data_IF_352518483840
#
_entry.id   IF_352518483840
#
_cell.length_a   1.000
_cell.length_b   1.000
_cell.length_c   1.000
_cell.angle_alpha   90.00
_cell.angle_beta   90.00
_cell.angle_gamma   90.00
#
_symmetry.space_group_name_H-M   'P 1'
#
loop_
_entity.id
_entity.type
_entity.pdbx_description
1 polymer ?
#
# COMPACT_ATOMS: atom_id res chain seq x y z
N UNK A 1 15.37 5.44 -1.94
CA UNK A 1 13.94 5.08 -2.15
C UNK A 1 13.31 5.41 -3.59
N UNK A 2 12.43 4.75 -3.60
CA UNK A 2 11.75 5.10 -5.49
C UNK A 2 10.06 5.77 -5.10
N UNK A 3 10.43 7.55 -5.15
CA UNK A 3 9.18 8.06 -4.87
C UNK A 3 8.12 7.74 -6.33
N UNK A 4 6.40 7.83 -5.90
CA UNK A 4 5.71 7.67 -6.29
C UNK A 4 4.02 8.32 -6.06
N UNK A 5 3.64 8.24 -6.87
CA UNK A 5 2.29 8.61 -6.85
C UNK A 5 0.61 7.56 -6.72
N UNK A 6 -0.24 7.83 -5.97
CA UNK A 6 -1.14 7.07 -6.83
C UNK A 6 -2.25 7.36 -7.69
N UNK A 7 -2.18 8.48 -7.60
CA UNK A 7 -2.94 9.56 -8.62
C UNK A 7 -2.35 8.67 -10.05
N UNK A 8 -2.91 8.49 -11.20
CA UNK A 8 -2.91 8.58 -12.32
C UNK A 8 -2.81 9.84 -13.52
N UNK A 9 -1.21 10.28 -13.61
CA UNK A 9 -1.55 11.22 -14.39
C UNK A 9 -2.23 11.49 -15.90
N UNK A 10 -2.92 12.40 -16.27
CA UNK A 10 -3.56 12.60 -17.58
C UNK A 10 -2.35 11.88 -18.26
N UNK A 11 -2.70 11.04 -19.61
CA UNK A 11 -2.13 10.58 -20.51
C UNK A 11 -2.62 9.76 -21.48
N UNK A 12 -2.32 10.26 -22.92
CA UNK A 12 -3.12 9.46 -24.15
C UNK A 12 -2.69 8.00 -24.41
N UNK A 13 -1.25 7.57 -24.36
CA UNK A 13 -0.07 6.66 -24.38
C UNK A 13 0.24 5.83 -23.50
N UNK A 14 0.29 4.85 -23.04
CA UNK A 14 1.64 4.10 -22.21
C UNK A 14 3.27 5.10 -22.29
N UNK A 15 3.57 4.76 -23.24
CA UNK A 15 4.70 6.00 -23.29
C UNK A 15 4.67 7.79 -22.78
N UNK A 16 3.46 8.26 -22.92
CA UNK A 16 3.47 9.27 -22.15
C UNK A 16 3.01 9.46 -20.98
N UNK A 17 2.12 8.82 -20.50
CA UNK A 17 2.01 7.65 -18.79
C UNK A 17 3.24 7.85 -18.10
N UNK A 18 4.54 7.07 -18.93
CA UNK A 18 5.36 6.95 -18.26
C UNK A 18 6.77 7.84 -18.29
N UNK A 19 6.88 8.84 -19.34
CA UNK A 19 7.11 10.02 -19.21
C UNK A 19 6.99 10.78 -18.81
N UNK A 20 5.66 11.05 -18.50
CA UNK A 20 4.94 12.51 -17.50
C UNK A 20 5.64 12.08 -15.83
N UNK A 21 5.15 10.76 -15.73
CA UNK A 21 6.15 10.37 -14.19
C UNK A 21 7.65 10.65 -14.10
N UNK A 22 8.26 10.61 -14.88
CA UNK A 22 9.43 10.62 -14.89
C UNK A 22 10.18 12.24 -15.18
N UNK A 23 9.12 12.88 -16.24
CA UNK A 23 9.18 14.59 -15.87
C UNK A 23 8.86 15.22 -14.28
N UNK A 24 7.90 14.34 -13.78
CA UNK A 24 7.70 14.38 -12.62
C UNK A 24 8.87 14.44 -11.36
N UNK A 25 10.10 13.57 -12.31
CA UNK A 25 10.69 12.95 -11.32
C UNK A 25 10.58 12.22 -10.02
N UNK A 26 9.45 10.99 -10.71
CA UNK A 26 9.08 10.15 -10.02
C UNK A 26 9.96 8.79 -10.66
N UNK A 27 10.05 7.80 -9.39
CA UNK A 27 11.01 6.55 -9.59
C UNK A 27 9.87 5.66 -9.62
N UNK A 28 8.87 5.73 -9.15
CA UNK A 28 7.49 4.48 -8.66
C UNK A 28 6.59 5.05 -9.65
N UNK A 29 6.08 3.84 -9.56
CA UNK A 29 4.24 4.00 -10.45
C UNK A 29 3.69 2.74 -9.58
N UNK A 30 2.53 3.26 -9.78
CA UNK A 30 0.15 2.15 -9.57
C UNK A 30 0.41 2.10 -10.90
N UNK A 31 0.39 0.36 -10.86
CA UNK A 31 0.31 0.21 -12.67
C UNK A 31 -1.20 0.77 -12.92
N UNK A 32 -1.33 1.04 -14.27
CA UNK A 32 -2.82 1.86 -14.05
C UNK A 32 -4.06 0.91 -15.08
N UNK A 33 -3.76 -0.37 -15.12
CA UNK A 33 -4.72 -1.16 -15.98
C UNK A 33 -5.21 -1.95 -14.43
N UNK A 34 -6.21 -2.82 -14.75
CA UNK A 34 -6.99 -4.13 -14.18
C UNK A 34 -6.82 -4.96 -14.98
N UNK A 35 -6.82 -6.30 -14.51
CA UNK A 35 -7.06 -7.28 -14.87
C UNK A 35 -7.95 -7.85 -16.15
N UNK A 36 -8.79 -6.76 -16.16
CA UNK A 36 -9.63 -7.04 -17.44
C UNK A 36 -9.36 -6.24 -18.46
N UNK A 37 -7.97 -5.20 -18.24
CA UNK A 37 -7.62 -5.09 -20.25
C UNK A 37 -6.73 -5.52 -20.76
N UNK A 38 -7.08 -5.25 -21.89
CA UNK A 38 -6.16 -6.32 -23.41
C UNK A 38 -4.70 -6.81 -22.66
N UNK A 39 -4.79 -7.90 -22.68
CA UNK A 39 -3.24 -8.12 -22.32
C UNK A 39 -2.18 -7.31 -23.23
N UNK A 40 -2.13 -7.16 -24.84
CA UNK A 40 -1.28 -5.89 -25.30
C UNK A 40 -1.53 -4.61 -24.46
N UNK A 41 -2.27 -4.10 -24.04
CA UNK A 41 -2.45 -3.10 -23.20
C UNK A 41 -1.46 -2.88 -22.26
N UNK A 42 -1.56 -3.95 -21.85
CA UNK A 42 -1.17 -4.28 -20.16
C UNK A 42 0.91 -4.29 -20.68
N UNK A 43 0.75 -5.72 -21.42
CA UNK A 43 2.40 -5.37 -22.22
C UNK A 43 2.92 -3.70 -22.31
N UNK A 44 1.81 -3.40 -22.89
CA UNK A 44 2.74 -1.88 -23.19
C UNK A 44 3.18 -0.97 -22.20
N UNK A 45 2.14 -0.98 -21.34
CA UNK A 45 2.31 -0.03 -19.87
C UNK A 45 3.61 -0.79 -19.42
N UNK A 46 3.76 -1.97 -19.16
CA UNK A 46 4.84 -2.60 -18.36
C UNK A 46 6.13 -2.62 -19.56
N UNK A 47 6.03 -2.29 -21.06
CA UNK A 47 7.68 -2.31 -21.62
C UNK A 47 7.75 -0.44 -21.00
N UNK A 48 6.79 0.32 -21.37
CA UNK A 48 6.97 1.83 -20.85
C UNK A 48 7.35 2.05 -19.78
N UNK A 49 7.05 1.19 -18.06
CA UNK A 49 7.57 1.53 -17.12
C UNK A 49 8.88 0.90 -17.13
N UNK A 50 9.07 -0.39 -18.28
CA UNK A 50 11.00 -0.90 -17.75
C UNK A 50 11.77 0.44 -18.69
N UNK A 51 11.01 0.74 -19.86
CA UNK A 51 12.29 1.60 -20.61
C UNK A 51 12.53 2.89 -19.79
N UNK A 52 11.81 3.23 -19.07
CA UNK A 52 11.85 4.99 -17.94
C UNK A 52 12.44 4.26 -17.07
N UNK A 53 13.15 3.33 -16.44
CA UNK A 53 13.26 2.99 -15.20
C UNK A 53 12.25 3.32 -14.31
N UNK A 54 10.74 2.78 -14.18
CA UNK A 54 10.10 3.21 -12.94
C UNK A 54 9.70 1.71 -12.26
N UNK A 55 9.82 1.69 -11.39
CA UNK A 55 9.55 0.91 -10.82
C UNK A 55 7.70 -0.03 -10.43
N UNK A 56 7.31 -0.24 -11.01
CA UNK A 56 5.60 -0.69 -10.99
C UNK A 56 5.95 -1.22 -9.51
N UNK A 57 5.07 -0.58 -8.38
CA UNK A 57 5.21 -0.15 -6.86
C UNK A 57 4.04 -1.56 -7.01
N UNK A 58 3.06 -0.93 -7.20
CA UNK A 58 1.71 -1.66 -7.04
C UNK A 58 0.72 -1.99 -8.30
N UNK A 59 0.18 -3.08 -8.01
CA UNK A 59 -1.33 -3.55 -8.61
C UNK A 59 -2.38 -3.29 -7.75
N UNK A 60 -3.49 -2.60 -7.34
CA UNK A 60 -4.06 -2.48 -6.54
C UNK A 60 -5.58 -3.10 -6.85
N UNK A 61 -6.00 -3.56 -5.82
CA UNK A 61 -7.34 -4.85 -5.57
C UNK A 61 -8.41 -4.04 -5.43
N UNK A 62 -8.53 -3.33 -4.32
CA UNK A 62 -9.25 -2.57 -3.17
C UNK A 62 -10.58 -2.97 -3.42
N UNK A 63 -11.02 -4.44 -2.90
CA UNK A 63 -12.59 -4.71 -2.60
C UNK A 63 -12.07 -5.38 -1.16
N UNK A 64 -13.56 -5.80 -0.82
CA UNK A 64 -13.84 -7.13 0.31
C UNK A 64 -13.88 -8.09 0.12
N UNK A 65 -12.69 -9.22 -0.02
CA UNK A 65 -12.86 -10.59 -0.19
C UNK A 65 -13.77 -11.48 1.17
N UNK A 66 -13.59 -10.62 2.11
CA UNK A 66 -14.52 -10.77 3.27
C UNK A 66 -16.08 -10.86 3.44
N UNK A 67 -16.93 -10.54 1.91
CA UNK A 67 -18.35 -9.89 1.98
C UNK A 67 -18.64 -10.77 2.56
N UNK A 68 -19.72 -10.59 3.24
CA UNK A 68 -20.63 -11.43 3.66
C UNK A 68 -21.94 -12.15 2.78
N UNK A 69 -22.07 -11.77 1.87
CA UNK A 69 -22.88 -11.53 0.47
C UNK A 69 -21.81 -12.92 0.07
N UNK A 70 -22.59 -13.92 -0.06
CA UNK A 70 -21.62 -15.19 -1.20
C UNK A 70 -20.87 -14.83 -2.58
N UNK A 71 -21.67 -14.53 -3.37
CA UNK A 71 -22.25 -14.24 -4.80
C UNK A 71 -21.07 -12.91 -5.29
N UNK A 72 -20.86 -11.44 -4.20
CA UNK A 72 -20.01 -10.58 -3.85
C UNK A 72 -18.83 -11.43 -3.48
N UNK A 73 -18.92 -11.68 -2.59
CA UNK A 73 -17.53 -12.34 -1.78
C UNK A 73 -16.58 -13.66 -2.97
N UNK A 74 -17.35 -14.54 -3.66
CA UNK A 74 -17.12 -14.82 -5.01
C UNK A 74 -16.42 -14.22 -5.92
N UNK A 75 -16.94 -13.00 -6.52
CA UNK A 75 -16.44 -12.12 -7.46
C UNK A 75 -15.78 -11.71 -6.97
N UNK A 76 -15.29 -11.13 -5.67
CA UNK A 76 -14.14 -10.13 -5.11
C UNK A 76 -12.87 -11.21 -5.16
N UNK A 77 -13.18 -12.33 -4.52
CA UNK A 77 -12.14 -13.19 -4.90
C UNK A 77 -11.24 -13.97 -6.00
N UNK A 78 -12.67 -13.82 -7.00
CA UNK A 78 -12.24 -14.10 -8.80
C UNK A 78 -11.53 -13.02 -8.71
N UNK A 79 -11.49 -11.54 -8.66
CA UNK A 79 -11.30 -10.32 -8.66
C UNK A 79 -9.79 -9.63 -8.13
N UNK A 80 -9.52 -10.72 -7.17
CA UNK A 80 -8.23 -10.71 -6.23
C UNK A 80 -6.86 -12.03 -7.14
N UNK A 81 -7.54 -12.96 -7.43
CA UNK A 81 -7.14 -13.53 -8.37
C UNK A 81 -6.47 -13.08 -9.74
N UNK A 82 -6.94 -12.67 -10.36
CA UNK A 82 -7.19 -11.96 -11.78
C UNK A 82 -5.79 -10.88 -10.98
N UNK A 83 -6.21 -9.67 -10.00
CA UNK A 83 -5.22 -8.61 -9.89
C UNK A 83 -3.65 -9.49 -9.62
N UNK A 84 -3.72 -10.62 -9.16
CA UNK A 84 -2.69 -11.07 -8.22
C UNK A 84 -1.70 -11.75 -9.77
N UNK A 85 -2.56 -12.33 -10.91
CA UNK A 85 -1.93 -12.80 -11.93
C UNK A 85 -1.59 -11.54 -12.78
N UNK A 86 -2.24 -10.44 -12.91
CA UNK A 86 -1.92 -9.31 -13.61
C UNK A 86 -0.17 -8.87 -13.19
N UNK A 87 -0.10 -8.75 -11.58
CA UNK A 87 0.83 -8.15 -10.71
C UNK A 87 2.20 -9.34 -11.05
N UNK A 88 1.53 -10.25 -11.52
CA UNK A 88 2.97 -11.22 -11.20
C UNK A 88 3.18 -11.03 -12.89
N UNK A 89 2.44 -10.84 -14.07
CA UNK A 89 2.71 -10.91 -15.42
C UNK A 89 3.63 -9.41 -15.33
N UNK A 90 3.41 -8.12 -14.73
CA UNK A 90 3.84 -6.95 -14.99
C UNK A 90 5.19 -6.76 -13.98
N UNK A 91 5.10 -7.84 -13.45
CA UNK A 91 6.72 -7.67 -12.07
C UNK A 91 6.62 -6.62 -11.38
N UNK A 92 5.20 -6.21 -10.78
CA UNK A 92 4.96 -5.19 -9.68
C UNK A 92 5.73 -5.66 -8.48
N UNK A 93 5.82 -5.08 -7.76
CA UNK A 93 6.55 -5.28 -6.39
C UNK A 93 5.88 -5.99 -5.67
N UNK A 94 4.29 -5.61 -5.31
CA UNK A 94 3.52 -6.23 -4.82
C UNK A 94 1.87 -6.01 -5.61
N UNK A 95 0.89 -7.17 -5.27
CA UNK A 95 -0.47 -7.05 -5.59
C UNK A 95 -0.95 -6.71 -4.24
N UNK A 96 -1.18 -5.24 -4.00
CA UNK A 96 -2.53 -4.90 -2.98
C UNK A 96 -3.71 -5.38 -2.58
N UNK A 97 -4.35 -5.49 -1.22
CA UNK A 97 -5.24 -5.13 -0.71
C UNK A 97 -5.83 -4.71 0.29
N UNK A 98 -6.73 -4.68 1.00
CA UNK A 98 -6.99 -4.69 2.52
C UNK A 98 -7.54 -5.92 2.66
N UNK A 99 -7.71 -6.76 4.03
CA UNK A 99 -8.27 -8.00 4.36
C UNK A 99 -9.79 -8.10 4.52
N UNK A 100 -10.58 -6.41 4.19
CA UNK A 100 -11.47 -6.31 4.22
C UNK A 100 -12.34 -6.49 5.04
N UNK A 101 -13.93 -6.48 5.49
CA UNK A 101 -14.69 -5.78 6.62
C UNK A 101 -15.82 -7.08 6.23
N UNK A 102 -15.89 -7.41 7.80
CA UNK A 102 -17.49 -8.59 8.07
C UNK A 102 -18.75 -7.85 8.02
N UNK A 103 -18.30 -6.09 7.88
CA UNK A 103 -19.71 -5.59 7.95
C UNK A 103 -20.55 -4.71 6.85
N UNK A 104 -20.96 -3.69 6.94
CA UNK A 104 -22.07 -3.13 5.60
C UNK A 104 -21.01 -2.12 4.76
N UNK A 105 -20.08 -1.66 5.66
CA UNK A 105 -18.83 -0.72 5.07
C UNK A 105 -18.08 -2.08 4.31
N UNK A 106 -17.14 -1.96 3.06
CA UNK A 106 -16.11 -2.69 2.66
C UNK A 106 -14.92 -2.63 3.86
N UNK A 107 -14.45 -1.87 4.10
CA UNK A 107 -13.97 -1.13 4.63
C UNK A 107 -13.52 -0.35 6.39
N UNK A 108 -15.39 -0.67 6.60
CA UNK A 108 -15.53 -0.08 8.18
C UNK A 108 -15.09 -0.67 9.13
N UNK A 109 -14.86 -0.17 10.00
CA UNK A 109 -14.54 -0.67 11.53
C UNK A 109 -15.84 -1.37 11.89
N UNK A 110 -15.82 -2.74 12.50
CA UNK A 110 -16.72 -3.63 13.68
C UNK A 110 -15.89 -4.62 14.39
N UNK A 111 -16.49 -4.58 15.57
CA UNK A 111 -16.24 -5.79 16.34
C UNK A 111 -15.56 -6.79 15.84
N UNK A 112 -16.16 -7.62 14.84
CA UNK A 112 -15.94 -8.82 14.43
C UNK A 112 -15.08 -8.85 13.51
N UNK A 113 -14.27 -7.65 13.17
CA UNK A 113 -12.52 -7.69 12.13
C UNK A 113 -12.13 -8.06 12.76
N UNK A 114 -11.82 -8.13 14.28
CA UNK A 114 -10.86 -8.15 15.39
C UNK A 114 -11.46 -9.75 15.72
N UNK A 115 -12.68 -10.70 15.67
CA UNK A 115 -12.24 -11.46 16.13
C UNK A 115 -11.81 -13.63 15.64
N UNK A 116 -11.17 -14.02 16.17
CA UNK A 116 -10.39 -15.09 15.72
C UNK A 116 -10.82 -15.85 14.51
N UNK A 117 -12.03 -16.01 14.22
CA UNK A 117 -12.91 -16.02 12.89
C UNK A 117 -12.64 -15.70 11.87
N UNK A 118 -12.09 -14.25 12.04
CA UNK A 118 -12.45 -13.61 10.88
C UNK A 118 -10.82 -13.70 10.64
N UNK A 119 -9.79 -13.61 11.67
CA UNK A 119 -8.26 -14.25 11.67
C UNK A 119 -8.28 -15.40 10.82
N UNK A 120 -8.85 -16.30 10.91
CA UNK A 120 -8.70 -17.96 10.51
C UNK A 120 -9.22 -17.27 8.98
N UNK A 121 -10.74 -16.74 8.62
CA UNK A 121 -10.92 -16.20 7.23
C UNK A 121 -10.12 -15.51 6.36
N UNK A 122 -9.22 -14.62 7.28
CA UNK A 122 -7.76 -13.87 6.04
C UNK A 122 -7.01 -14.99 5.95
N UNK A 123 -6.50 -15.52 6.58
CA UNK A 123 -5.69 -16.19 6.38
C UNK A 123 -6.04 -18.13 5.05
N UNK A 124 -7.32 -17.83 5.96
CA UNK A 124 -7.67 -18.62 4.31
C UNK A 124 -8.31 -18.86 3.13
N UNK A 125 -8.54 -17.43 2.81
CA UNK A 125 -8.70 -16.00 1.84
C UNK A 125 -7.59 -15.80 1.09
N UNK A 126 -6.18 -15.45 2.19
CA UNK A 126 -5.14 -14.94 1.27
C UNK A 126 -4.53 -16.81 0.82
N UNK A 127 -4.59 -17.49 1.78
CA UNK A 127 -4.05 -19.06 1.03
C UNK A 127 -4.39 -19.07 -0.13
N UNK A 128 -6.21 -19.21 -0.63
CA UNK A 128 -6.91 -19.60 -1.58
C UNK A 128 -6.33 -18.71 -2.75
N UNK A 129 -6.08 -17.19 -2.11
CA UNK A 129 -5.82 -16.55 -3.94
C UNK A 129 -4.32 -17.00 -4.13
N UNK A 130 -2.89 -16.84 -3.52
CA UNK A 130 -2.43 -17.53 -3.55
C UNK A 130 -1.85 -18.65 -4.14
N UNK A 131 -2.58 -20.19 -3.56
CA UNK A 131 -2.76 -20.76 -4.07
C UNK A 131 -3.30 -21.41 -5.47
N UNK A 132 -3.93 -20.39 -5.71
CA UNK A 132 -4.80 -20.22 -7.02
C UNK A 132 -3.68 -19.43 -7.90
N UNK A 133 -2.67 -18.48 -7.68
CA UNK A 133 -1.89 -18.03 -8.89
C UNK A 133 -0.56 -18.53 -8.93
N UNK A 134 0.24 -18.93 -7.58
CA UNK A 134 1.80 -19.08 -7.61
C UNK A 134 2.36 -17.99 -8.09
N UNK A 135 2.39 -16.98 -7.82
CA UNK A 135 3.60 -16.04 -8.11
C UNK A 135 4.83 -16.35 -8.20
N UNK A 136 5.51 -15.92 -8.82
CA UNK A 136 7.09 -15.88 -9.39
C UNK A 136 7.62 -14.48 -8.80
N UNK A 137 6.97 -13.51 -9.53
CA UNK A 137 7.58 -12.41 -9.72
C UNK A 137 7.11 -10.72 -8.58
N UNK A 138 6.25 -11.46 -8.03
CA UNK A 138 4.83 -10.14 -7.22
C UNK A 138 5.05 -11.16 -5.81
N UNK A 139 4.38 -10.23 -4.70
CA UNK A 139 3.67 -11.04 -3.47
C UNK A 139 2.38 -10.10 -3.42
N UNK A 140 1.58 -11.04 -2.92
CA UNK A 140 0.34 -10.72 -2.21
C UNK A 140 0.32 -10.08 -0.94
N UNK A 141 -0.56 -8.50 -1.15
CA UNK A 141 -0.12 -7.89 0.47
C UNK A 141 -1.22 -7.27 0.66
N UNK A 142 -1.25 -7.22 2.11
CA UNK A 142 -2.29 -6.54 2.77
C UNK A 142 -1.82 -5.06 3.26
N UNK A 143 -2.64 -4.02 2.92
CA UNK A 143 -2.16 -2.75 3.34
C UNK A 143 -3.37 -2.65 5.02
N UNK A 144 -2.04 -2.32 5.70
CA UNK A 144 -3.13 -2.28 7.14
C UNK A 144 -3.87 -1.57 7.24
N UNK A 145 -4.60 -1.35 8.09
CA UNK A 145 -5.44 -1.03 8.34
C UNK A 145 -6.11 -0.59 10.07
N UNK A 146 -6.65 0.71 10.40
CA UNK A 146 -7.12 1.15 11.05
C UNK A 146 -7.81 0.40 12.29
N UNK A 147 -8.94 -0.40 11.45
CA UNK A 147 -10.27 -0.73 11.81
C UNK A 147 -10.16 -2.45 11.34
N UNK A 148 -9.26 -2.95 11.00
CA UNK A 148 -9.31 -4.16 10.93
C UNK A 148 -8.11 -4.77 10.64
N UNK A 149 -7.84 -6.25 10.73
CA UNK A 149 -6.51 -7.18 10.71
C UNK A 149 -5.92 -6.86 9.29
N UNK A 150 -4.61 -6.63 9.11
CA UNK A 150 -3.53 -6.60 10.17
C UNK A 150 -3.52 -4.90 10.81
N UNK A 151 -3.82 -4.73 12.22
CA UNK A 151 -3.82 -3.46 12.53
C UNK A 151 -2.69 -3.34 13.65
N UNK A 152 -1.46 -3.89 13.23
CA UNK A 152 0.17 -3.59 13.87
C UNK A 152 0.77 -4.59 13.04
N UNK A 153 2.11 -4.17 13.39
CA UNK A 153 3.37 -5.02 12.65
C UNK A 153 2.87 -6.74 13.21
N UNK A 154 2.76 -6.85 14.78
CA UNK A 154 2.65 -7.54 15.34
C UNK A 154 1.73 -8.89 14.52
N UNK A 155 0.14 -8.23 14.67
CA UNK A 155 -0.66 -9.01 14.07
C UNK A 155 -0.38 -9.55 12.37
N UNK A 156 0.45 -8.36 11.35
CA UNK A 156 1.07 -8.96 10.72
C UNK A 156 1.21 -9.74 10.34
N UNK A 157 2.59 -9.65 11.30
CA UNK A 157 3.82 -10.88 11.18
C UNK A 157 3.11 -12.69 11.82
N UNK A 158 1.70 -12.12 12.72
CA UNK A 158 1.36 -13.59 12.87
C UNK A 158 0.26 -14.03 11.70
N UNK A 159 -0.41 -13.12 10.42
CA UNK A 159 -1.13 -13.36 9.48
C UNK A 159 -0.46 -14.19 8.69
N UNK A 160 1.22 -13.57 8.84
CA UNK A 160 1.94 -14.15 7.43
C UNK A 160 2.48 -15.61 8.33
N UNK A 161 2.91 -15.93 9.48
CA UNK A 161 2.96 -16.65 10.18
C UNK A 161 1.93 -18.06 10.18
N UNK A 162 1.05 -17.55 9.96
CA UNK A 162 -0.03 -18.33 9.57
C UNK A 162 -1.24 -18.85 8.91
N UNK A 163 -0.37 -17.96 7.09
CA UNK A 163 -0.75 -17.80 6.00
C UNK A 163 0.44 -19.03 5.76
N UNK A 164 1.14 -18.95 5.99
CA UNK A 164 2.44 -19.74 5.76
C UNK A 164 2.41 -20.02 4.19
N UNK A 165 2.48 -19.28 3.14
CA UNK A 165 3.27 -18.98 1.73
C UNK A 165 4.44 -18.06 1.26
N UNK A 166 4.97 -18.75 0.56
CA UNK A 166 6.35 -17.72 0.41
C UNK A 166 5.55 -16.50 -0.47
N UNK A 167 4.78 -16.13 -1.32
CA UNK A 167 4.15 -15.08 -2.15
C UNK A 167 3.55 -13.94 -1.29
N UNK A 168 3.16 -14.33 0.21
CA UNK A 168 2.68 -13.72 0.66
C UNK A 168 3.44 -12.27 1.69
N UNK A 169 3.37 -11.34 0.78
CA UNK A 169 4.51 -9.98 0.91
C UNK A 169 3.46 -9.02 2.55
N UNK A 170 4.58 -8.02 2.29
CA UNK A 170 3.92 -6.87 3.01
C UNK A 170 3.83 -5.56 2.67
N UNK A 171 2.84 -4.86 2.91
CA UNK A 171 2.75 -3.63 2.71
C UNK A 171 2.42 -2.61 3.96
N UNK A 172 3.17 -1.87 3.95
CA UNK A 172 3.54 -0.37 4.90
C UNK A 172 2.34 0.76 4.39
N UNK A 173 1.80 0.53 5.50
CA UNK A 173 0.83 2.12 5.40
C UNK A 173 1.14 2.76 7.24
N UNK A 174 2.24 3.55 7.21
CA UNK A 174 2.48 3.96 8.97
C UNK A 174 1.51 4.59 9.34
N UNK A 175 0.70 5.45 8.60
CA UNK A 175 -0.64 6.54 9.04
C UNK A 175 -1.38 5.89 9.50
N UNK A 176 -2.10 4.64 8.76
CA UNK A 176 -2.73 3.81 9.08
C UNK A 176 -2.89 3.12 10.41
N UNK A 177 -0.93 2.68 10.56
CA UNK A 177 -1.13 2.26 11.87
C UNK A 177 -0.73 3.42 13.33
N UNK A 178 -0.87 4.70 12.87
CA UNK A 178 -0.90 5.47 13.72
C UNK A 178 -2.42 5.55 14.71
N UNK A 179 -3.04 5.13 15.10
CA UNK A 179 -4.64 4.66 15.60
C UNK A 179 -4.46 5.44 17.07
N UNK A 180 -3.25 5.68 17.58
CA UNK A 180 -3.38 6.33 18.51
C UNK A 180 -2.75 7.35 19.35
N UNK A 181 -2.99 8.16 20.46
CA UNK A 181 -2.08 9.01 20.69
C UNK A 181 -1.11 8.26 21.21
N UNK A 182 -0.74 7.47 21.86
CA UNK A 182 0.68 7.11 21.77
C UNK A 182 1.62 7.08 20.81
N UNK A 183 0.80 5.97 19.45
CA UNK A 183 1.75 5.78 18.38
C UNK A 183 1.61 6.92 18.12
N UNK A 184 1.14 7.95 17.98
CA UNK A 184 0.94 8.81 17.08
C UNK A 184 1.87 9.92 17.55
N UNK A 185 2.56 9.93 18.61
CA UNK A 185 3.39 10.76 19.54
C UNK A 185 4.81 10.18 19.65
N UNK A 186 4.64 8.70 19.64
CA UNK A 186 5.78 7.99 19.62
C UNK A 186 6.36 7.39 18.35
N UNK A 187 5.80 8.03 16.88
CA UNK A 187 5.44 7.72 15.67
C UNK A 187 7.39 7.22 15.01
N UNK A 188 8.09 7.88 15.51
CA UNK A 188 9.61 7.40 15.12
C UNK A 188 9.90 6.24 15.70
N UNK A 189 9.77 5.64 16.85
CA UNK A 189 9.93 4.65 17.35
C UNK A 189 9.11 3.96 17.35
N UNK A 190 7.71 4.30 16.98
CA UNK A 190 6.78 3.13 16.31
C UNK A 190 7.72 2.42 14.84
N UNK A 191 7.72 3.34 13.97
CA UNK A 191 7.99 3.11 12.68
C UNK A 191 9.43 2.16 12.27
N UNK A 192 10.10 2.79 13.34
CA UNK A 192 11.39 1.52 13.82
C UNK A 192 11.00 0.35 14.35
N UNK A 193 9.92 -0.17 15.15
CA UNK A 193 9.40 -1.24 15.38
C UNK A 193 8.92 -2.00 14.28
N UNK A 194 8.04 -1.63 13.14
CA UNK A 194 7.51 -2.10 12.34
C UNK A 194 8.52 -2.64 11.45
N UNK A 195 9.42 -1.58 11.03
CA UNK A 195 10.37 -2.42 10.14
C UNK A 195 11.30 -3.16 10.83
N UNK A 196 11.65 -3.05 12.29
CA UNK A 196 12.44 -4.77 12.75
C UNK A 196 11.97 -5.73 12.93
N UNK A 197 10.22 -5.84 12.82
CA UNK A 197 9.75 -6.90 12.90
C UNK A 197 9.06 -7.43 11.37
N UNK A 198 8.73 -6.30 10.27
CA UNK A 198 8.47 -6.86 8.98
C UNK A 198 9.62 -6.99 8.28
N UNK A 199 10.30 -6.30 7.86
CA UNK A 199 11.59 -6.37 7.97
C UNK A 199 11.84 -6.15 5.89
N UNK A 200 12.78 -7.36 5.53
CA UNK A 200 12.97 -7.29 3.74
C UNK A 200 11.52 -7.74 3.17
N UNK A 201 10.55 -8.21 4.22
CA UNK A 201 9.34 -8.53 3.39
C UNK A 201 8.25 -7.95 3.27
N UNK A 202 8.76 -5.97 3.47
CA UNK A 202 8.08 -4.61 2.83
C UNK A 202 8.19 -4.79 1.57
N UNK A 203 7.09 -4.62 0.94
CA UNK A 203 7.49 -4.11 -0.91
C UNK A 203 7.28 -3.37 -1.40
N UNK A 204 6.11 -2.74 -0.73
CA UNK A 204 5.72 -1.02 -1.31
C UNK A 204 5.32 -0.33 0.63
N UNK A 205 5.10 0.89 0.43
CA UNK A 205 5.27 1.68 1.04
C UNK A 205 4.00 2.75 1.08
N UNK A 206 2.89 2.88 1.72
CA UNK A 206 2.26 4.49 1.46
C UNK A 206 2.95 5.47 1.95
N UNK A 207 2.86 6.60 1.63
CA UNK A 207 3.33 8.00 2.78
C UNK A 207 2.38 8.89 2.22
N UNK A 208 1.79 9.15 3.54
CA UNK A 208 0.82 10.23 3.68
C UNK A 208 1.40 11.33 4.99
N UNK A 209 0.28 12.21 5.84
CA UNK A 209 0.51 12.82 6.78
C UNK A 209 -0.27 12.94 7.46
N UNK A 210 -0.23 12.82 8.87
CA UNK A 210 -1.58 12.89 9.77
C UNK A 210 -1.31 13.51 11.02
N UNK A 211 -2.29 14.41 11.50
CA UNK A 211 -2.76 15.19 12.53
C UNK A 211 -3.48 14.66 13.39
N UNK A 212 -3.18 14.45 14.96
CA UNK A 212 -4.00 14.68 15.95
C UNK A 212 -4.53 15.79 16.18
N UNK A 213 -5.89 16.10 16.55
CA UNK A 213 -6.78 17.49 16.74
C UNK A 213 -6.33 17.53 18.40
N UNK A 214 -5.73 18.41 18.93
CA UNK A 214 -5.90 19.06 20.16
C UNK A 214 -6.66 19.44 21.01
N UNK A 215 -7.59 20.13 20.23
CA UNK A 215 -9.09 20.68 20.94
C UNK A 215 -10.00 19.94 21.09
N UNK A 216 -9.56 18.51 20.65
CA UNK A 216 -10.81 17.56 20.83
C UNK A 216 -10.68 16.58 22.20
N UNK A 217 -12.17 16.54 22.47
CA UNK A 217 -11.99 15.70 24.26
C UNK A 217 -11.80 14.27 23.81
N UNK A 218 -12.46 13.98 22.69
CA UNK A 218 -12.31 12.05 21.77
C UNK A 218 -10.85 12.58 20.80
N UNK A 219 -10.09 11.13 20.81
CA UNK A 219 -9.28 10.96 20.18
C UNK A 219 -9.56 11.14 18.40
N UNK A 220 -9.14 12.00 17.86
CA UNK A 220 -9.40 12.30 16.92
C UNK A 220 -8.35 12.31 15.79
N UNK A 221 -7.35 11.29 15.13
CA UNK A 221 -6.64 11.31 14.35
C UNK A 221 -6.99 11.25 12.73
N UNK A 222 -6.35 12.39 12.08
CA UNK A 222 -7.06 11.76 10.29
C UNK A 222 -5.69 12.57 9.53
N UNK A 223 -5.75 11.78 8.33
CA UNK A 223 -4.94 12.75 7.03
C UNK A 223 -5.05 14.23 7.45
N UNK A 224 -4.22 14.74 7.02
CA UNK A 224 -3.77 15.93 6.68
C UNK A 224 -2.27 16.28 4.75
N UNK A 225 -2.82 17.67 5.06
CA UNK A 225 -1.39 18.16 4.06
C UNK A 225 -0.08 17.46 4.38
N UNK A 226 0.63 16.94 3.36
CA UNK A 226 2.08 16.88 3.56
C UNK A 226 2.46 18.41 4.70
N UNK A 227 3.36 18.09 5.53
CA UNK A 227 3.95 19.26 6.57
C UNK A 227 2.72 19.78 7.57
N UNK A 228 1.69 19.16 7.41
CA UNK A 228 0.75 19.89 8.42
C UNK A 228 0.15 19.22 9.50
N UNK A 229 0.98 18.11 9.43
CA UNK A 229 0.78 16.50 10.39
C UNK A 229 2.15 16.31 11.72
N UNK A 230 2.17 14.93 11.97
CA UNK A 230 3.51 15.30 12.82
C UNK A 230 3.83 13.63 12.90
N UNK A 231 4.20 13.06 11.01
CA UNK A 231 4.62 12.06 11.02
C UNK A 231 5.99 12.57 10.78
N UNK A 232 6.96 11.78 11.60
CA UNK A 232 8.49 11.97 11.42
C UNK A 232 8.73 10.94 9.82
N UNK A 233 8.35 11.83 8.91
CA UNK A 233 8.35 11.20 7.26
C UNK A 233 9.75 11.51 6.67
N UNK A 234 10.69 12.12 7.28
CA UNK A 234 12.27 11.61 6.55
C UNK A 234 12.74 9.96 7.44
N UNK A 235 12.44 10.39 8.60
CA UNK A 235 12.62 8.27 9.76
C UNK A 235 12.27 7.73 8.78
N UNK A 236 10.90 7.86 8.62
CA UNK A 236 10.23 6.68 8.12
C UNK A 236 10.76 6.02 6.60
N UNK A 237 11.00 7.03 5.84
CA UNK A 237 12.12 6.98 4.54
C UNK A 237 13.12 6.34 4.73
N UNK A 238 13.97 7.38 5.65
CA UNK A 238 15.05 6.04 6.04
C UNK A 238 15.05 4.85 6.68
N UNK A 239 14.21 4.45 7.72
CA UNK A 239 13.80 2.94 7.95
C UNK A 239 13.42 2.40 6.72
N UNK A 240 12.25 2.90 5.61
CA UNK A 240 12.10 2.40 4.38
C UNK A 240 13.31 1.76 3.59
N UNK A 241 14.57 3.14 3.32
CA UNK A 241 15.56 2.60 2.39
C UNK A 241 16.84 1.88 3.03
N UNK A 242 16.44 1.48 4.39
CA UNK A 242 17.77 0.82 5.47
C UNK A 242 17.18 -0.39 4.91
N UNK A 243 15.50 -1.08 4.39
CA UNK A 243 15.37 -2.46 4.21
C UNK A 243 15.86 -2.96 2.76
N UNK A 244 15.37 -1.30 1.88
CA UNK A 244 15.49 -1.91 0.71
C UNK A 244 15.88 -0.37 0.15
N UNK A 245 16.76 0.43 -0.50
CA UNK A 245 17.41 1.17 -1.43
C UNK A 245 16.58 1.72 -2.21
N UNK A 246 15.56 0.70 -3.29
CA UNK A 246 14.93 0.79 -3.75
C UNK A 246 13.44 0.82 -4.11
N UNK A 247 13.43 0.95 -2.54
CA UNK A 247 11.89 0.63 -2.03
C UNK A 247 10.88 1.46 -2.41
N UNK A 248 9.82 1.43 -3.10
CA UNK A 248 8.81 2.38 -3.88
C UNK A 248 7.74 2.72 -2.62
N UNK A 249 8.14 3.92 -2.71
CA UNK A 249 7.22 4.87 -1.41
C UNK A 249 5.71 5.69 -2.32
N UNK A 250 4.59 5.38 -1.93
CA UNK A 250 3.78 6.41 -3.11
C UNK A 250 2.65 6.80 -2.13
N UNK A 251 2.86 8.48 -2.85
CA UNK A 251 2.35 9.66 -1.68
C UNK A 251 0.13 9.29 -2.55
N UNK A 252 -0.01 9.17 -1.86
CA UNK A 252 -1.66 8.97 -1.74
C UNK A 252 -3.08 9.82 -1.23
N UNK A 253 -4.10 9.75 -1.47
CA UNK A 253 -4.87 10.49 -0.67
C UNK A 253 -5.16 12.37 -0.95
N UNK A 254 -4.51 12.63 -1.43
CA UNK A 254 -4.16 14.07 -1.93
C UNK A 254 -5.41 14.14 -2.98
N UNK A 255 -6.17 15.43 -2.61
CA UNK A 255 -7.39 15.61 -3.34
C UNK A 255 -7.51 16.58 -4.95
N UNK A 256 -6.12 16.76 -5.14
CA UNK A 256 -5.90 17.24 -6.71
C UNK A 256 -4.17 17.38 -6.89
N UNK A 257 -4.07 17.30 -8.25
CA UNK A 257 -2.36 17.09 -8.49
C UNK A 257 -1.99 18.15 -8.14
N UNK A 258 -2.03 19.57 -7.93
CA UNK A 258 -1.52 20.40 -7.52
C UNK A 258 -0.77 19.98 -6.07
N UNK A 259 -2.34 19.57 -5.17
CA UNK A 259 -1.02 18.66 -4.07
C UNK A 259 -0.74 18.05 -3.95
N UNK A 260 -0.44 16.78 -4.33
CA UNK A 260 0.38 15.77 -5.50
C UNK A 260 1.79 16.54 -5.41
N UNK A 261 2.08 17.62 -6.60
CA UNK A 261 3.04 18.30 -6.78
C UNK A 261 3.73 19.20 -5.22
N UNK A 262 2.86 19.81 -4.59
CA UNK A 262 3.18 20.30 -3.59
C UNK A 262 3.69 18.83 -2.43
N UNK A 263 3.32 18.08 -2.38
CA UNK A 263 4.03 16.73 -1.43
C UNK A 263 4.74 15.91 -2.02
N UNK A 264 5.33 16.09 -3.34
CA UNK A 264 6.47 15.41 -4.47
C UNK A 264 7.73 16.89 -3.50
N UNK A 265 7.13 17.89 -4.01
CA UNK A 265 8.20 19.44 -3.72
C UNK A 265 8.67 19.15 -2.21
N UNK A 266 7.60 18.62 -1.44
CA UNK A 266 7.93 18.77 0.59
C UNK A 266 8.86 17.36 0.27
N UNK A 267 8.64 16.46 0.45
CA UNK A 267 9.56 15.09 0.22
C UNK A 267 11.09 15.48 -0.19
N UNK A 268 11.21 16.14 -1.34
CA UNK A 268 12.12 16.43 -2.42
C UNK A 268 12.92 16.98 -1.41
N UNK A 269 12.31 18.06 -0.67
CA UNK A 269 13.19 19.28 0.55
C UNK A 269 13.50 18.49 1.97
N UNK A 270 12.96 17.96 1.85
CA UNK A 270 13.26 16.83 3.10
C UNK A 270 14.22 16.11 3.57
N UNK A 271 14.43 15.48 1.94
CA UNK A 271 15.87 14.32 1.44
C UNK A 271 17.08 15.30 1.25
N UNK A 272 16.73 16.59 0.58
CA UNK A 272 18.07 17.71 0.17
C UNK A 272 18.56 18.28 1.66
N UNK A 273 17.45 18.37 2.82
CA UNK A 273 18.02 19.05 4.10
C UNK A 273 18.94 17.72 4.86
N UNK A 274 18.54 16.40 4.52
CA UNK A 274 19.18 15.35 5.41
C UNK A 274 20.62 15.32 4.34
N UNK A 275 21.07 15.69 3.07
CA UNK A 275 22.23 15.84 2.42
C UNK A 275 22.65 14.67 1.39
N UNK A 276 20.99 14.18 1.14
CA UNK A 276 20.87 13.29 -0.23
C UNK A 276 20.29 14.20 -1.20
#
# INVERSE_FOLDING_TARGET
>A
MRLGIAATLPHDTPEEWAKKHKEAGLGAVVFPCNADAPREMTERYWDAAWENDLVIAEVGIWNNPLDRDPEKRKQNLERCIAQLALADSVHARCCVNISGSTGALWDGGYAENYTRETFDAIVETVRYILDAVHPTHTEYSLEPMPYMLPDSPETYLELARAVDRPGFGFHMDAVNLLNSPRRYFGNREFVTHCFSLLGNRVKSCHLKDTRLEPSSLTVTIRECTFSEGGLDMLHYIHEAERVDPEMPMIIEHLPSYEAYDRAIAHVRKLLQSDGK
#
